data_IF_185669809713
#
_entry.id   IF_185669809713
#
_cell.length_a   1.000
_cell.length_b   1.000
_cell.length_c   1.000
_cell.angle_alpha   90.00
_cell.angle_beta   90.00
_cell.angle_gamma   90.00
#
_symmetry.space_group_name_H-M   'P 1'
#
loop_
_entity.id
_entity.type
_entity.pdbx_description
1 polymer ?
#
# COMPACT_ATOMS: atom_id res chain seq x y z
N UNK A 1 -5.27 4.96 -8.30
CA UNK A 1 -3.97 4.91 -7.07
C UNK A 1 -4.18 4.80 -5.98
N UNK A 2 -5.14 5.47 -5.09
CA UNK A 2 -5.47 5.01 -3.79
C UNK A 2 -5.45 4.03 -3.42
N UNK A 3 -6.50 3.18 -4.19
CA UNK A 3 -6.82 1.85 -4.15
C UNK A 3 -5.38 0.84 -4.59
N UNK A 4 -4.75 1.21 -6.06
CA UNK A 4 -3.71 0.34 -5.61
C UNK A 4 -2.66 0.54 -4.94
N UNK A 5 -1.59 1.22 -4.37
CA UNK A 5 -1.74 1.59 -3.00
C UNK A 5 -1.81 0.28 -1.95
N UNK A 6 -3.09 0.18 -1.60
CA UNK A 6 -3.72 -0.61 -0.79
C UNK A 6 -3.77 -2.16 -0.91
N UNK A 7 -3.71 -2.76 -2.82
CA UNK A 7 -3.74 -3.83 -3.34
C UNK A 7 -2.69 -4.37 -3.25
N UNK A 8 -1.73 -3.37 -3.56
CA UNK A 8 -0.05 -3.95 -3.58
C UNK A 8 0.70 -3.57 -2.48
N UNK A 9 -0.16 -3.93 -1.07
CA UNK A 9 1.41 -4.50 -0.27
C UNK A 9 1.18 -2.96 0.77
N UNK A 10 0.30 -1.68 0.33
CA UNK A 10 0.77 -0.92 0.85
C UNK A 10 1.85 0.56 0.68
N UNK A 11 2.26 0.02 -0.94
CA UNK A 11 3.30 0.66 -1.31
C UNK A 11 3.03 2.40 -1.11
N UNK A 12 4.36 3.06 -0.84
CA UNK A 12 3.97 4.24 -0.64
C UNK A 12 4.19 5.05 -1.83
N UNK A 13 3.98 6.35 -1.58
CA UNK A 13 3.31 7.18 -3.09
C UNK A 13 4.46 7.68 -3.27
N UNK A 14 5.58 7.88 -2.76
CA UNK A 14 7.15 8.30 -3.96
C UNK A 14 7.55 6.99 -4.81
N UNK A 15 7.10 5.77 -4.08
CA UNK A 15 7.35 4.06 -4.61
C UNK A 15 6.65 4.58 -6.06
N UNK A 16 5.31 4.36 -5.50
CA UNK A 16 4.36 4.89 -6.62
C UNK A 16 4.60 5.75 -8.04
N UNK A 17 4.94 6.63 -7.62
CA UNK A 17 5.55 7.98 -8.63
C UNK A 17 6.42 7.55 -9.42
N UNK A 18 7.02 6.04 -8.85
CA UNK A 18 8.32 5.92 -10.18
C UNK A 18 8.13 4.52 -10.80
N UNK A 19 7.28 4.08 -10.21
CA UNK A 19 6.95 2.74 -11.24
C UNK A 19 6.19 2.60 -12.94
N UNK A 20 7.03 2.02 -13.62
CA UNK A 20 7.32 2.16 -14.90
C UNK A 20 7.32 0.70 -15.86
N UNK A 21 7.04 1.06 -16.75
CA UNK A 21 7.00 -0.79 -17.50
C UNK A 21 7.68 -1.66 -17.15
N UNK A 22 9.13 -1.25 -16.93
CA UNK A 22 10.40 -2.55 -16.87
C UNK A 22 9.88 -2.86 -15.67
N UNK A 23 9.48 -2.63 -14.49
CA UNK A 23 8.87 -3.27 -13.10
C UNK A 23 7.64 -3.97 -13.68
N UNK A 24 7.22 -4.08 -14.76
CA UNK A 24 6.41 -5.06 -14.47
C UNK A 24 7.01 -6.76 -15.81
N UNK A 25 6.80 -7.57 -15.29
CA UNK A 25 7.10 -8.90 -15.71
C UNK A 25 5.86 -9.92 -15.32
N UNK A 26 5.76 -10.90 -16.05
CA UNK A 26 5.25 -12.74 -15.81
C UNK A 26 4.29 -12.02 -14.33
N UNK A 27 3.36 -10.96 -14.77
CA UNK A 27 1.90 -10.99 -13.63
C UNK A 27 2.67 -10.65 -12.48
N UNK A 28 3.77 -9.99 -12.25
CA UNK A 28 4.60 -9.46 -11.25
C UNK A 28 4.78 -7.97 -11.38
N UNK A 29 5.10 -7.84 -9.99
CA UNK A 29 5.78 -6.01 -10.05
C UNK A 29 7.22 -6.40 -9.26
N UNK A 30 8.12 -5.98 -9.97
CA UNK A 30 9.75 -5.11 -9.14
C UNK A 30 10.04 -4.09 -9.25
N UNK A 31 10.34 -3.85 -7.74
CA UNK A 31 10.41 -2.45 -7.25
C UNK A 31 11.42 -2.37 -6.36
N UNK A 32 12.43 -1.08 -6.22
CA UNK A 32 12.83 -0.91 -4.60
C UNK A 32 12.49 0.35 -4.02
N UNK A 33 12.55 -0.52 -2.48
CA UNK A 33 11.53 0.84 -1.73
C UNK A 33 12.46 2.03 -1.26
N UNK A 34 12.08 3.07 -2.07
CA UNK A 34 13.30 3.98 -2.41
C UNK A 34 13.53 4.38 -0.75
N UNK A 35 13.03 4.42 0.88
CA UNK A 35 13.06 4.89 2.36
C UNK A 35 14.58 3.61 2.53
N UNK A 36 14.28 2.32 1.95
CA UNK A 36 15.00 1.58 2.84
C UNK A 36 16.16 0.31 1.90
N UNK A 37 15.63 0.90 0.89
CA UNK A 37 16.46 0.01 -0.59
C UNK A 37 16.10 -1.59 -0.50
N UNK A 38 15.33 -2.10 0.37
CA UNK A 38 14.34 -3.47 0.10
C UNK A 38 13.38 -3.66 -1.17
N UNK A 39 14.14 -4.68 -1.73
CA UNK A 39 13.44 -4.93 -3.21
C UNK A 39 12.40 -5.87 -2.62
N UNK A 40 11.20 -5.42 -3.20
CA UNK A 40 10.40 -5.74 -3.61
C UNK A 40 9.57 -6.09 -4.88
N UNK A 41 9.11 -7.93 -4.92
CA UNK A 41 9.38 -8.30 -6.11
C UNK A 41 7.75 -9.45 -5.60
N UNK A 42 6.59 -9.15 -5.95
CA UNK A 42 5.50 -9.68 -5.65
C UNK A 42 4.34 -9.78 -6.69
N UNK A 43 3.21 -11.22 -6.82
CA UNK A 43 2.91 -11.07 -7.88
C UNK A 43 1.38 -9.75 -7.89
N UNK A 44 1.31 -9.25 -9.10
CA UNK A 44 -0.24 -8.68 -9.06
C UNK A 44 -1.16 -9.32 -8.78
N UNK A 45 -2.31 -9.03 -7.64
CA UNK A 45 -3.51 -9.24 -7.87
C UNK A 45 -4.53 -8.79 -8.70
N UNK A 46 -5.57 -9.39 -9.14
CA UNK A 46 -6.51 -9.24 -10.10
C UNK A 46 -6.76 -7.24 -9.85
N UNK A 47 -7.04 -7.00 -8.84
CA UNK A 47 -7.29 -5.75 -8.07
C UNK A 47 -6.64 -4.94 -8.80
N UNK A 48 -5.29 -4.99 -8.48
CA UNK A 48 -4.28 -4.51 -9.09
C UNK A 48 -4.22 -3.75 -10.55
N UNK A 49 -4.29 -5.31 -10.82
CA UNK A 49 -4.33 -5.02 -12.36
C UNK A 49 -5.05 -4.51 -13.15
N UNK A 50 -6.34 -4.54 -12.25
CA UNK A 50 -7.56 -3.68 -13.23
C UNK A 50 -6.85 -2.12 -12.96
N UNK A 51 -6.62 -1.80 -11.93
CA UNK A 51 -6.84 -0.24 -12.00
C UNK A 51 -5.10 0.28 -12.95
N UNK A 52 -4.47 -0.47 -12.87
CA UNK A 52 -3.34 -0.58 -13.87
C UNK A 52 -3.53 -0.34 -15.24
N UNK A 53 -4.51 -0.99 -15.90
CA UNK A 53 -5.06 -1.42 -17.12
C UNK A 53 -5.89 0.53 -17.32
N UNK A 54 -6.75 1.45 -16.14
CA UNK A 54 -7.18 2.54 -16.72
C UNK A 54 -5.94 3.59 -16.72
N UNK A 55 -5.14 3.29 -16.22
CA UNK A 55 -3.84 4.28 -16.31
C UNK A 55 -2.93 4.17 -17.85
N UNK A 56 -2.72 2.42 -17.96
CA UNK A 56 -2.40 2.23 -19.01
C UNK A 56 -2.61 2.86 -20.36
N UNK A 57 -4.23 2.88 -20.29
CA UNK A 57 -4.79 3.88 -21.40
C UNK A 57 -4.80 5.24 -21.66
N UNK A 58 -3.82 5.85 -20.53
CA UNK A 58 -3.89 6.98 -20.46
C UNK A 58 -2.23 7.55 -20.53
N UNK A 59 -1.49 6.78 -20.30
CA UNK A 59 0.16 6.53 -20.19
C UNK A 59 0.86 7.30 -21.63
N UNK A 60 1.31 8.44 -21.83
CA UNK A 60 2.16 8.79 -22.92
C UNK A 60 4.05 8.46 -22.47
N UNK A 61 4.19 8.12 -21.51
CA UNK A 61 5.14 7.76 -21.37
C UNK A 61 5.65 6.16 -20.60
N UNK A 62 6.73 6.24 -19.90
CA UNK A 62 7.54 4.71 -19.52
C UNK A 62 6.56 4.69 -18.07
N UNK A 63 5.79 5.53 -17.25
CA UNK A 63 5.48 5.31 -16.17
C UNK A 63 4.15 4.72 -15.89
N UNK A 64 3.72 3.57 -14.69
CA UNK A 64 2.60 3.22 -15.15
C UNK A 64 1.17 3.98 -14.56
N UNK A 65 2.04 5.38 -13.77
CA UNK A 65 1.14 6.52 -12.97
C UNK A 65 1.84 7.60 -14.10
N UNK A 66 1.36 8.37 -14.62
CA UNK A 66 2.46 9.50 -15.70
C UNK A 66 1.71 10.43 -14.90
N UNK A 67 2.58 10.50 -13.74
CA UNK A 67 2.56 11.80 -12.87
C UNK A 67 3.82 12.32 -12.69
N UNK A 68 4.89 11.65 -13.03
CA UNK A 68 6.39 12.56 -13.39
C UNK A 68 6.12 13.06 -14.61
N UNK A 69 7.00 14.35 -14.78
CA UNK A 69 6.81 15.16 -15.60
C UNK A 69 7.74 14.56 -16.84
N UNK A 70 9.24 13.88 -16.68
CA UNK A 70 10.17 13.13 -17.26
C UNK A 70 10.76 11.79 -16.38
N UNK A 71 11.61 11.13 -16.96
CA UNK A 71 12.64 10.37 -16.61
C UNK A 71 13.71 10.42 -16.00
N UNK A 72 14.38 11.62 -16.04
CA UNK A 72 15.69 12.09 -15.20
C UNK A 72 15.35 12.88 -14.35
N UNK A 73 14.34 13.43 -13.70
CA UNK A 73 13.88 13.73 -12.68
C UNK A 73 14.87 13.76 -10.89
N UNK A 74 15.70 14.51 -10.74
CA UNK A 74 16.17 14.21 -9.15
C UNK A 74 15.85 13.87 -7.97
N UNK A 75 16.57 13.24 -7.28
CA UNK A 75 15.55 12.55 -5.65
C UNK A 75 14.64 14.00 -5.42
N UNK A 76 15.76 15.04 -5.64
CA UNK A 76 15.06 16.30 -5.00
C UNK A 76 13.43 16.72 -5.56
N UNK A 77 13.86 16.81 -7.12
CA UNK A 77 12.72 16.84 -7.78
C UNK A 77 11.26 15.91 -7.55
N UNK A 78 12.13 15.16 -7.54
CA UNK A 78 10.33 13.54 -7.12
C UNK A 78 10.12 14.08 -5.74
N UNK A 79 10.43 14.49 -4.98
CA UNK A 79 10.20 14.83 -3.42
C UNK A 79 9.23 16.12 -3.46
N UNK A 80 9.79 17.11 -3.70
CA UNK A 80 9.09 18.40 -4.24
C UNK A 80 7.56 18.10 -4.90
N UNK A 81 7.65 17.33 -5.94
CA UNK A 81 6.60 16.58 -7.14
C UNK A 81 5.69 15.57 -6.34
N UNK A 82 6.25 15.09 -5.46
CA UNK A 82 5.11 14.45 -4.61
C UNK A 82 4.74 15.24 -3.31
N UNK A 83 5.25 15.69 -2.82
CA UNK A 83 3.99 16.73 -1.53
C UNK A 83 3.20 17.90 -2.29
N UNK A 84 3.65 18.14 -4.05
CA UNK A 84 2.61 19.16 -4.63
C UNK A 84 1.25 18.26 -4.85
N UNK A 85 1.64 17.09 -5.60
CA UNK A 85 0.55 16.34 -6.22
C UNK A 85 -0.04 15.49 -4.53
N UNK A 86 0.56 15.55 -3.69
CA UNK A 86 -0.52 14.99 -2.17
C UNK A 86 -1.10 16.17 -1.66
N UNK A 87 -0.73 17.67 -1.76
CA UNK A 87 -1.30 18.78 -1.69
C UNK A 87 -2.74 18.74 -2.76
N UNK A 88 -3.01 18.02 -3.46
CA UNK A 88 -4.10 18.11 -4.43
C UNK A 88 -5.41 17.18 -3.75
N UNK A 89 -4.39 15.41 -4.24
CA UNK A 89 -5.04 14.36 -3.98
C UNK A 89 -5.49 14.34 -2.15
N UNK A 90 -4.96 14.40 -1.41
CA UNK A 90 -5.26 13.95 0.36
C UNK A 90 -6.19 15.03 0.24
N UNK A 91 -6.90 16.65 -0.42
CA UNK A 91 -8.42 17.18 -0.37
C UNK A 91 -9.56 16.58 -1.32
N UNK A 92 -8.65 15.93 -2.23
CA UNK A 92 -9.90 15.06 -2.80
C UNK A 92 -10.43 14.15 -2.47
N UNK A 93 -9.14 13.52 -1.78
CA UNK A 93 -9.81 11.96 -1.30
C UNK A 93 -10.60 12.80 0.16
N UNK A 94 -10.52 13.71 1.05
CA UNK A 94 -11.28 14.74 1.86
C UNK A 94 -12.77 14.59 1.29
N UNK A 95 -12.42 15.01 0.15
CA UNK A 95 -14.25 15.65 -0.82
C UNK A 95 -14.71 14.28 -0.83
N UNK A 96 -14.61 13.18 -0.97
CA UNK A 96 -14.92 11.75 -1.51
C UNK A 96 -15.14 11.47 -0.10
N UNK A 97 -14.41 11.65 0.77
CA UNK A 97 -15.13 10.83 2.23
C UNK A 97 -16.41 12.00 2.83
N UNK A 98 -16.51 12.77 2.70
CA UNK A 98 -17.45 13.96 2.70
C UNK A 98 -19.24 13.29 1.81
N UNK A 99 -18.79 13.44 0.91
CA UNK A 99 -19.82 12.43 -0.26
C UNK A 99 -20.38 11.41 0.08
N UNK A 100 -19.28 10.51 0.84
CA UNK A 100 -19.61 8.89 1.18
C UNK A 100 -20.02 9.37 2.96
N UNK A 101 -20.19 10.48 3.43
CA UNK A 101 -20.55 10.08 4.69
C UNK A 101 -19.69 9.39 5.85
N UNK A 102 -18.67 9.26 5.17
CA UNK A 102 -17.59 8.40 6.34
C UNK A 102 -16.92 10.00 7.15
N UNK A 103 -16.92 9.67 8.71
CA UNK A 103 -15.88 10.85 9.00
C UNK A 103 -14.41 10.40 9.37
N UNK A 104 -14.22 9.30 8.66
CA UNK A 104 -12.47 9.05 9.34
C UNK A 104 -11.74 9.78 8.18
N UNK A 105 -10.81 10.73 8.72
CA UNK A 105 -10.05 11.66 8.06
C UNK A 105 -8.98 10.60 7.17
N UNK A 106 -9.03 10.27 6.20
CA UNK A 106 -7.96 9.99 5.01
C UNK A 106 -7.41 10.66 4.09
N UNK A 107 -6.08 10.06 4.16
CA UNK A 107 -4.92 10.78 3.36
C UNK A 107 -4.60 9.66 2.22
N UNK A 108 -4.07 9.70 1.54
CA UNK A 108 -3.04 9.03 0.87
C UNK A 108 -2.21 7.54 1.45
N UNK A 109 -1.49 8.32 2.72
CA UNK A 109 -0.97 7.26 3.32
C UNK A 109 -1.79 6.28 4.07
N UNK A 110 -2.75 6.68 4.29
CA UNK A 110 -4.03 5.68 5.21
C UNK A 110 -4.19 4.52 4.80
N UNK A 111 -4.15 4.49 3.27
CA UNK A 111 -4.00 3.11 2.45
C UNK A 111 -2.87 2.53 2.83
N UNK A 112 -1.50 2.58 3.02
CA UNK A 112 -0.94 1.40 3.50
C UNK A 112 -1.03 1.26 5.08
N UNK A 113 -1.42 2.06 5.88
CA UNK A 113 -1.98 1.70 7.47
C UNK A 113 -3.41 0.92 7.69
N UNK A 114 -4.05 1.44 6.39
CA UNK A 114 -4.66 0.28 6.35
C UNK A 114 -4.69 -0.95 5.83
N UNK A 115 -3.85 -1.08 5.17
CA UNK A 115 -3.50 -2.67 4.73
C UNK A 115 -2.75 -3.44 5.85
N UNK A 116 -2.09 -2.53 6.81
CA UNK A 116 -0.99 -3.56 7.73
C UNK A 116 -1.97 -4.09 8.69
N UNK A 117 -2.84 -3.14 8.83
CA UNK A 117 -3.96 -3.26 10.05
C UNK A 117 -4.83 -4.33 9.62
N UNK A 118 -5.25 -4.02 8.16
CA UNK A 118 -6.44 -5.35 7.58
C UNK A 118 -5.84 -7.05 7.70
N UNK A 119 -4.34 -6.72 7.51
CA UNK A 119 -3.42 -8.22 7.50
C UNK A 119 -3.51 -8.73 8.83
N UNK A 120 -2.89 -7.51 10.14
CA UNK A 120 -3.23 -7.47 11.67
C UNK A 120 -4.62 -8.42 11.51
N UNK A 121 -5.82 -7.87 11.46
CA UNK A 121 -7.30 -8.88 11.94
C UNK A 121 -7.29 -10.15 11.06
N UNK A 122 -6.56 -10.26 10.14
CA UNK A 122 -6.41 -11.72 9.14
C UNK A 122 -5.48 -12.63 10.33
N UNK A 123 -5.03 -12.19 11.06
CA UNK A 123 -3.83 -12.92 12.21
C UNK A 123 -2.76 -12.84 11.36
N UNK A 124 -2.02 -12.62 10.25
CA UNK A 124 -0.89 -12.47 10.03
C UNK A 124 0.20 -12.25 10.75
N UNK A 125 1.12 -12.90 10.47
CA UNK A 125 2.33 -12.21 11.49
C UNK A 125 2.88 -11.28 11.39
N UNK A 126 3.37 -10.74 12.01
CA UNK A 126 3.86 -9.56 12.52
C UNK A 126 5.12 -9.40 11.27
N UNK A 127 5.96 -10.20 11.20
CA UNK A 127 7.26 -10.34 10.55
C UNK A 127 7.00 -10.41 9.29
N UNK A 128 5.55 -11.10 8.75
CA UNK A 128 5.14 -11.25 7.46
C UNK A 128 4.57 -10.06 6.70
N UNK A 129 3.84 -9.50 7.44
CA UNK A 129 3.32 -8.14 7.67
C UNK A 129 4.56 -6.79 7.39
N UNK A 130 5.42 -6.92 7.80
CA UNK A 130 7.05 -5.91 7.99
C UNK A 130 7.51 -6.59 6.38
N UNK A 131 7.76 -7.54 6.44
CA UNK A 131 8.31 -8.45 4.77
C UNK A 131 7.42 -7.20 3.85
N UNK A 132 6.31 -7.44 3.63
CA UNK A 132 5.41 -7.46 2.36
C UNK A 132 5.52 -5.63 2.39
N UNK A 133 5.53 -5.09 3.78
CA UNK A 133 5.55 -3.41 3.79
C UNK A 133 6.97 -3.27 3.39
N UNK A 134 7.96 -4.03 3.10
CA UNK A 134 9.47 -3.64 2.67
C UNK A 134 10.43 -2.91 4.11
N UNK A 135 9.67 -3.13 5.24
CA UNK A 135 10.29 -2.53 6.61
C UNK A 135 11.49 -3.37 7.26
N UNK A 136 12.53 -2.72 7.48
CA UNK A 136 13.65 -3.24 7.48
C UNK A 136 13.73 -3.38 9.50
N UNK A 137 12.71 -2.39 9.88
CA UNK A 137 12.92 -2.32 11.54
C UNK A 137 11.26 -2.89 11.99
N UNK A 138 11.24 -3.88 12.52
CA UNK A 138 9.36 -4.46 13.14
C UNK A 138 8.83 -3.54 13.72
N UNK A 139 10.01 -2.64 15.09
CA UNK A 139 9.21 -1.84 15.69
C UNK A 139 8.39 -0.55 14.95
N UNK A 140 8.75 -0.47 13.23
CA UNK A 140 7.78 0.26 12.34
C UNK A 140 6.71 -0.16 12.47
N UNK A 141 6.24 -1.87 12.20
CA UNK A 141 5.35 -2.50 12.10
C UNK A 141 4.71 -2.60 13.02
N UNK A 142 5.19 -2.76 14.66
CA UNK A 142 4.64 -2.89 15.85
C UNK A 142 4.08 -1.12 16.20
N UNK A 143 4.03 0.00 14.90
CA UNK A 143 3.58 1.04 15.47
C UNK A 143 2.09 1.13 15.06
N UNK A 144 1.50 -0.03 14.15
CA UNK A 144 0.35 -0.46 13.93
C UNK A 144 -0.18 -1.35 14.86
N UNK A 145 0.47 -1.78 15.96
CA UNK A 145 -0.01 -2.67 16.92
C UNK A 145 -1.32 -1.92 17.78
N UNK A 146 -2.37 -1.12 17.11
CA UNK A 146 -3.32 -1.16 17.99
C UNK A 146 -4.10 -2.43 18.67
N UNK A 147 -4.48 -2.28 19.64
CA UNK A 147 -5.10 -3.46 20.51
C UNK A 147 -5.98 -4.29 19.53
N UNK A 148 -6.27 -5.39 19.31
CA UNK A 148 -6.95 -6.06 18.74
C UNK A 148 -8.76 -5.82 19.25
N UNK A 149 -9.53 -5.10 18.99
CA UNK A 149 -10.82 -5.84 19.54
C UNK A 149 -11.03 -6.88 20.85
N UNK A 150 -11.37 -7.24 21.22
CA UNK A 150 -11.50 -8.18 22.09
C UNK A 150 -12.37 -8.67 21.38
N UNK A 151 -13.46 -8.63 20.60
CA UNK A 151 -14.36 -9.94 19.68
C UNK A 151 -13.37 -10.66 19.03
N UNK A 152 -12.60 -9.87 18.34
CA UNK A 152 -11.37 -10.85 17.79
C UNK A 152 -10.51 -11.51 18.17
N UNK A 153 -10.34 -11.17 19.76
CA UNK A 153 -9.16 -11.86 20.53
C UNK A 153 -9.89 -13.25 20.77
N UNK A 154 -11.21 -13.23 21.18
CA UNK A 154 -12.42 -14.14 21.55
C UNK A 154 -12.57 -15.31 20.43
N UNK A 155 -12.55 -14.70 19.19
CA UNK A 155 -12.50 -16.04 18.03
C UNK A 155 -11.48 -16.44 17.74
N UNK A 156 -10.19 -16.22 18.10
CA UNK A 156 -9.10 -16.59 17.22
C UNK A 156 -8.94 -17.60 18.66
N UNK A 157 -9.10 -17.72 20.13
CA UNK A 157 -9.32 -18.46 21.16
C UNK A 157 -10.01 -19.52 20.48
N UNK A 158 -11.59 -19.37 20.06
CA UNK A 158 -11.97 -20.36 19.65
C UNK A 158 -11.71 -21.21 18.89
N UNK A 159 -11.32 -20.14 17.84
CA UNK A 159 -10.60 -21.07 16.32
C UNK A 159 -9.67 -22.28 16.58
N UNK A 160 -8.74 -21.44 17.29
CA UNK A 160 -7.47 -22.90 18.34
C UNK A 160 -7.70 -23.92 19.73
N UNK A 161 -9.16 -23.78 19.65
CA UNK A 161 -9.52 -24.61 20.59
C UNK A 161 -10.63 -25.59 19.88
N UNK A 162 -10.99 -25.04 18.96
CA UNK A 162 -12.07 -26.15 17.87
C UNK A 162 -11.32 -26.62 17.19
N UNK A 163 -10.10 -26.60 16.53
CA UNK A 163 -9.27 -26.80 15.41
C UNK A 163 -7.95 -27.21 16.07
N UNK A 164 -7.80 -27.21 17.39
CA UNK A 164 -6.71 -27.90 18.11
C UNK A 164 -6.83 -29.60 17.67
N UNK A 165 -5.39 -30.46 17.46
CA UNK A 165 -5.93 -31.65 17.61
C UNK A 165 -5.59 -32.04 19.50
N UNK A 166 -5.50 -31.36 19.97
CA UNK A 166 -4.81 -31.38 21.50
C UNK A 166 -6.33 -31.43 22.41
N UNK A 167 -7.47 -31.20 21.91
CA UNK A 167 -9.01 -31.02 22.80
C UNK A 167 -9.53 -32.04 22.11
#
# INVERSE_FOLDING_TARGET
MYLFSFYYRGMNFIDLLKLNNSNLYDGRLSSIRTKTGVHLDFKLQNHSLKILEVYNQKSMNSYLFPLLLNENMTIKQIKYRSHKLLGKINPALKEMMEVLKISKHITFYTARNTFATFLKFENIAIEAISEMLGHTDIRTTQAYLNKLPNKKLDKIIDDVFENSKYF
#
